data_IF_811934056974
#
_entry.id   IF_811934056974
#
_cell.length_a   1.000
_cell.length_b   1.000
_cell.length_c   1.000
_cell.angle_alpha   90.00
_cell.angle_beta   90.00
_cell.angle_gamma   90.00
#
_symmetry.space_group_name_H-M   'P 1'
#
loop_
_entity.id
_entity.type
_entity.pdbx_description
1 polymer ?
#
# COMPACT_ATOMS: atom_id res chain seq x y z
N UNK A 1 -0.24 -17.45 8.91
CA UNK A 1 -1.93 -17.18 9.10
C UNK A 1 -3.14 -17.62 8.39
N UNK A 2 -2.53 -17.77 6.52
CA UNK A 2 -3.58 -18.13 5.93
C UNK A 2 -3.20 -19.83 5.95
N UNK A 3 -2.62 -20.59 6.01
CA UNK A 3 -3.12 -22.36 6.14
C UNK A 3 -4.02 -22.37 7.49
N UNK A 4 -4.08 -20.95 8.23
CA UNK A 4 -4.98 -21.03 9.33
C UNK A 4 -6.34 -20.63 9.55
N UNK A 5 -6.07 -20.36 8.17
CA UNK A 5 -7.81 -19.09 7.79
C UNK A 5 -8.17 -18.60 8.63
N UNK A 6 -6.67 -17.27 9.24
CA UNK A 6 -6.99 -16.53 10.05
C UNK A 6 -7.36 -14.90 9.52
N UNK A 7 -7.78 -15.26 7.82
CA UNK A 7 -8.66 -14.20 7.50
C UNK A 7 -8.81 -14.26 6.16
N UNK A 8 -9.99 -13.48 5.59
CA UNK A 8 -10.51 -13.32 4.11
C UNK A 8 -9.51 -12.57 3.37
N UNK A 9 -9.44 -11.85 3.48
CA UNK A 9 -8.31 -10.40 2.67
C UNK A 9 -7.53 -10.07 3.53
N UNK A 10 -6.21 -9.76 3.35
CA UNK A 10 -5.37 -8.48 3.87
C UNK A 10 -4.81 -7.74 2.92
N UNK A 11 -4.29 -6.38 3.84
CA UNK A 11 -3.68 -5.14 3.03
C UNK A 11 -2.93 -4.88 3.84
N UNK A 12 -1.74 -4.64 3.71
CA UNK A 12 -0.83 -4.19 4.70
C UNK A 12 -0.12 -3.00 3.84
N UNK A 13 -0.02 -1.63 4.99
CA UNK A 13 0.81 -0.29 4.05
C UNK A 13 1.89 -0.43 5.28
N UNK A 14 3.24 -0.46 4.32
CA UNK A 14 4.71 -0.26 4.69
C UNK A 14 5.62 0.95 4.58
N UNK A 15 5.70 1.68 5.62
CA UNK A 15 6.58 2.25 5.20
C UNK A 15 7.76 2.72 6.11
N UNK A 16 8.85 1.77 5.37
CA UNK A 16 10.33 1.87 5.82
C UNK A 16 11.47 1.97 4.54
N UNK A 17 12.56 2.30 4.86
CA UNK A 17 13.35 2.32 3.82
C UNK A 17 13.13 0.74 3.04
N UNK A 18 13.48 0.81 1.96
CA UNK A 18 13.92 -0.47 1.23
C UNK A 18 12.40 -1.47 1.20
N UNK A 19 11.21 -0.73 1.86
CA UNK A 19 10.28 -1.66 2.39
C UNK A 19 9.61 -2.69 1.28
N UNK A 20 9.87 -2.61 -0.30
CA UNK A 20 9.55 -3.23 -0.87
C UNK A 20 9.84 -4.54 -0.82
N UNK A 21 11.60 -4.23 -0.25
CA UNK A 21 12.18 -5.57 -0.27
C UNK A 21 11.26 -7.00 0.49
N UNK A 22 10.56 -6.42 1.12
CA UNK A 22 9.92 -7.56 2.33
C UNK A 22 8.96 -8.22 1.02
N UNK A 23 8.56 -7.30 0.35
CA UNK A 23 7.14 -8.26 -0.16
C UNK A 23 7.54 -8.69 -1.91
N UNK A 24 8.84 -8.52 -2.17
CA UNK A 24 9.68 -9.40 -3.40
C UNK A 24 9.13 -10.52 -3.62
N UNK A 25 8.88 -11.83 -2.50
CA UNK A 25 8.40 -12.78 -2.03
C UNK A 25 7.21 -13.21 -1.83
N UNK A 26 6.51 -12.39 -1.64
CA UNK A 26 4.76 -12.89 -1.28
C UNK A 26 4.04 -13.54 -2.55
N UNK A 27 3.45 -14.61 -2.09
CA UNK A 27 2.84 -15.72 -3.22
C UNK A 27 1.51 -14.75 -3.25
N UNK A 28 1.56 -15.00 -4.45
CA UNK A 28 0.27 -14.14 -5.27
C UNK A 28 -1.11 -14.55 -5.02
N UNK A 29 -1.26 -16.06 -4.43
CA UNK A 29 -2.26 -16.51 -3.98
C UNK A 29 -2.83 -17.33 -2.22
N UNK A 30 -2.56 -15.93 -1.44
CA UNK A 30 -3.09 -16.02 -0.47
C UNK A 30 -3.95 -15.27 0.08
N UNK A 31 -4.21 -14.34 -0.38
CA UNK A 31 -5.11 -12.92 -0.54
C UNK A 31 -4.40 -11.72 0.59
N UNK A 32 -3.40 -11.47 -0.29
CA UNK A 32 -2.28 -10.49 0.29
C UNK A 32 -2.09 -9.39 -0.44
N UNK A 33 -2.96 -8.18 -0.32
CA UNK A 33 -2.52 -7.02 -0.86
C UNK A 33 -1.26 -5.82 0.08
N UNK A 34 -0.67 -5.16 -0.01
CA UNK A 34 0.23 -4.43 0.04
C UNK A 34 0.78 -3.36 -0.84
N UNK A 35 1.36 -2.16 0.18
CA UNK A 35 1.68 -1.20 -0.39
C UNK A 35 3.01 -0.29 0.43
N UNK A 36 3.73 -0.34 -0.24
CA UNK A 36 5.01 0.02 0.15
C UNK A 36 5.59 1.06 -0.60
N UNK A 37 6.52 1.97 0.59
CA UNK A 37 7.24 2.91 0.18
C UNK A 37 8.44 3.39 0.77
N UNK A 38 9.59 3.51 0.17
CA UNK A 38 9.72 3.35 -1.70
C UNK A 38 10.32 1.91 -2.47
N UNK A 39 10.96 2.00 -3.52
CA UNK A 39 11.05 1.00 -4.29
C UNK A 39 12.44 0.21 -3.52
N UNK A 40 12.77 -0.91 -4.09
CA UNK A 40 13.80 -1.97 -3.27
C UNK A 40 15.04 -1.51 -2.73
N UNK A 41 15.19 -0.10 -3.65
CA UNK A 41 16.51 0.48 -3.69
C UNK A 41 16.76 1.89 -3.16
N UNK A 42 15.70 2.24 -2.40
CA UNK A 42 15.79 3.52 -2.27
C UNK A 42 15.24 3.76 -0.92
N UNK A 43 15.34 4.78 -0.16
CA UNK A 43 15.55 5.03 1.53
C UNK A 43 14.20 6.23 1.45
N UNK A 44 13.50 5.77 2.28
CA UNK A 44 12.41 6.37 2.99
C UNK A 44 12.29 7.75 3.13
N UNK A 45 11.58 9.15 2.86
CA UNK A 45 11.53 10.27 3.14
C UNK A 45 11.16 10.13 4.45
N UNK A 46 11.68 11.11 5.52
CA UNK A 46 11.05 11.19 6.65
C UNK A 46 10.39 12.95 6.70
N UNK A 47 9.44 13.40 6.62
CA UNK A 47 8.39 14.39 6.38
C UNK A 47 8.04 15.32 7.32
N UNK A 48 8.38 16.49 7.82
CA UNK A 48 7.23 17.35 8.85
C UNK A 48 7.87 18.58 7.81
N UNK A 49 7.29 19.44 7.09
CA UNK A 49 7.21 20.30 6.34
C UNK A 49 5.92 20.75 5.48
N UNK A 50 5.07 21.27 5.82
CA UNK A 50 4.18 21.98 5.15
C UNK A 50 3.23 21.73 3.71
N UNK A 51 3.12 20.07 3.60
CA UNK A 51 2.15 19.56 2.81
C UNK A 51 2.43 18.45 2.22
N UNK A 52 2.38 17.43 2.44
CA UNK A 52 2.36 15.94 1.39
C UNK A 52 1.10 15.13 2.52
N UNK A 53 0.30 14.57 1.33
CA UNK A 53 -1.19 14.41 1.85
C UNK A 53 -0.76 12.58 2.15
N UNK A 54 -0.38 12.10 3.38
CA UNK A 54 0.03 10.98 3.43
C UNK A 54 -1.83 9.96 3.71
N UNK A 55 -1.76 8.77 3.76
CA UNK A 55 -2.74 7.51 3.72
C UNK A 55 -3.26 8.00 5.05
N UNK A 56 -2.76 8.41 5.78
CA UNK A 56 -3.66 8.35 7.54
C UNK A 56 -4.18 9.90 7.13
N UNK A 57 -3.47 10.86 6.67
CA UNK A 57 -4.86 12.40 6.50
C UNK A 57 -5.48 12.05 5.83
N UNK A 58 -5.46 11.69 4.59
CA UNK A 58 -6.51 11.59 3.34
C UNK A 58 -7.63 10.92 4.12
N UNK A 59 -7.45 8.95 5.03
CA UNK A 59 -8.33 8.26 5.76
C UNK A 59 -9.37 9.23 6.69
N UNK A 60 -8.69 10.23 7.09
CA UNK A 60 -9.05 11.25 8.25
C UNK A 60 -10.17 12.23 8.05
N UNK A 61 -9.97 12.75 6.91
CA UNK A 61 -11.23 13.30 5.90
C UNK A 61 -11.83 12.93 4.80
N UNK A 62 -11.59 11.85 4.32
CA UNK A 62 -12.78 11.40 3.46
C UNK A 62 -13.12 10.21 3.77
N UNK A 63 -14.88 10.27 3.18
CA UNK A 63 -15.98 9.20 3.28
C UNK A 63 -14.85 8.13 2.57
N UNK A 64 -14.41 7.32 3.44
CA UNK A 64 -13.85 5.36 3.30
C UNK A 64 -14.93 4.64 2.47
N UNK A 65 -16.04 4.75 2.97
CA UNK A 65 -17.26 4.23 2.09
C UNK A 65 -17.58 4.15 0.53
N UNK A 66 -16.71 5.36 0.35
CA UNK A 66 -16.83 5.72 -1.45
C UNK A 66 -15.82 5.91 -1.87
N UNK A 67 -14.74 5.39 -1.33
CA UNK A 67 -12.85 5.75 -1.74
C UNK A 67 -12.39 4.22 -1.91
N UNK A 68 -12.03 3.43 -2.35
CA UNK A 68 -11.64 2.48 -3.01
C UNK A 68 -10.04 2.37 -2.41
N UNK A 69 -9.64 1.17 -1.97
CA UNK A 69 -8.04 0.99 -2.04
C UNK A 69 -6.85 1.67 -3.37
N UNK A 70 -7.69 1.17 -4.76
CA UNK A 70 -7.21 1.46 -5.53
C UNK A 70 -7.14 2.92 -6.00
N UNK A 71 -8.30 4.14 -5.74
CA UNK A 71 -8.36 5.17 -5.91
C UNK A 71 -7.04 5.91 -4.68
N UNK A 72 -6.87 5.60 -3.57
CA UNK A 72 -6.25 6.04 -2.46
C UNK A 72 -4.44 5.71 -2.94
N UNK A 73 -4.05 4.70 -3.68
CA UNK A 73 -2.71 4.12 -3.96
C UNK A 73 -2.78 4.58 -5.82
N UNK A 74 -4.03 5.10 -6.56
CA UNK A 74 -3.16 5.32 -7.75
C UNK A 74 -3.57 6.70 -8.33
N UNK A 75 -4.62 7.46 -7.02
CA UNK A 75 -5.75 8.58 -7.59
C UNK A 75 -4.86 10.18 -6.63
N UNK A 76 -3.86 9.97 -6.02
CA UNK A 76 -3.18 10.89 -4.61
C UNK A 76 -2.03 10.32 -4.99
N UNK A 77 -1.31 9.71 -5.43
CA UNK A 77 0.21 9.44 -5.30
C UNK A 77 0.96 10.59 -5.92
N UNK A 78 0.96 11.72 -5.19
CA UNK A 78 1.98 12.87 -4.68
C UNK A 78 3.46 12.16 -4.52
N UNK A 79 3.99 11.94 -5.80
CA UNK A 79 5.56 11.95 -5.88
C UNK A 79 6.36 10.65 -4.58
N UNK A 80 5.28 9.93 -4.00
CA UNK A 80 5.89 9.71 -2.80
C UNK A 80 5.52 8.41 -2.69
N UNK A 81 4.24 7.66 -3.17
CA UNK A 81 3.84 6.37 -3.58
C UNK A 81 4.45 5.88 -4.67
N UNK A 82 5.19 5.40 -5.17
CA UNK A 82 6.19 4.45 -5.89
C UNK A 82 5.27 3.03 -5.21
N UNK A 83 4.21 2.49 -6.15
CA UNK A 83 3.66 1.13 -5.76
C UNK A 83 5.47 0.20 -6.37
N UNK A 84 5.60 -0.88 -5.88
CA UNK A 84 6.38 -1.84 -5.93
C UNK A 84 5.93 -2.92 -7.17
N UNK A 85 6.14 -2.78 -8.06
CA UNK A 85 5.44 -3.58 -9.65
C UNK A 85 5.44 -5.01 -9.30
N UNK A 86 5.79 -5.47 -8.09
CA UNK A 86 5.34 -7.00 -7.37
C UNK A 86 3.86 -6.82 -6.44
N UNK A 87 3.61 -5.80 -6.34
CA UNK A 87 2.59 -5.68 -5.39
C UNK A 87 1.16 -5.09 -5.86
N UNK A 88 1.16 -4.27 -7.04
CA UNK A 88 -0.16 -4.08 -7.39
C UNK A 88 -0.97 -5.88 -8.32
N UNK A 89 -2.10 -5.78 -8.02
CA UNK A 89 -3.38 -6.37 -8.36
C UNK A 89 -4.51 -5.86 -8.67
N UNK A 90 -4.34 -5.55 -10.09
CA UNK A 90 -5.66 -4.50 -10.29
C UNK A 90 -6.83 -5.50 -10.32
N UNK A 91 -6.83 -6.78 -10.00
CA UNK A 91 -8.05 -7.42 -10.10
C UNK A 91 -8.33 -7.78 -8.88
N UNK A 92 -7.65 -7.55 -7.90
CA UNK A 92 -7.53 -8.02 -6.25
C UNK A 92 -8.96 -7.66 -5.68
N UNK A 93 -9.54 -6.06 -6.10
CA UNK A 93 -10.91 -5.53 -5.67
C UNK A 93 -11.71 -6.17 -6.25
N UNK A 94 -11.49 -6.34 -7.43
CA UNK A 94 -13.11 -6.86 -7.97
C UNK A 94 -13.47 -8.12 -7.27
N UNK A 95 -14.27 -8.12 -6.65
CA UNK A 95 -15.20 -9.35 -6.36
C UNK A 95 -15.92 -10.64 -7.44
#
# INVERSE_FOLDING_TARGET
MYDNKKYKKVVLYIEACESCSLMIHLPNNIDVHSATVPNPHESSYAFHYGKNVNWIEDSDVDDLSKETLQTVFTGKATHQYQSCDAVWKPDYFKD
#
